data_IF_082174615004
#
_entry.id   IF_082174615004
#
_cell.length_a   1.000
_cell.length_b   1.000
_cell.length_c   1.000
_cell.angle_alpha   90.00
_cell.angle_beta   90.00
_cell.angle_gamma   90.00
#
_symmetry.space_group_name_H-M   'P 1'
#
loop_
_entity.id
_entity.type
_entity.pdbx_description
1 polymer ?
#
# COMPACT_ATOMS: atom_id res chain seq x y z
N UNK A 1 -19.82 33.81 -57.10
CA UNK A 1 -18.36 34.00 -56.17
C UNK A 1 -18.34 33.48 -54.80
N UNK A 2 -18.84 31.93 -54.61
CA UNK A 2 -19.00 32.45 -53.03
C UNK A 2 -17.85 31.89 -52.52
N UNK A 3 -17.37 32.69 -51.81
CA UNK A 3 -16.07 32.40 -50.66
C UNK A 3 -17.14 31.50 -49.60
N UNK A 4 -16.46 30.10 -49.23
CA UNK A 4 -16.32 29.45 -48.51
C UNK A 4 -15.48 29.05 -47.10
N UNK A 5 -15.67 29.99 -46.42
CA UNK A 5 -15.15 30.04 -44.86
C UNK A 5 -14.98 28.83 -44.60
N UNK A 6 -13.95 28.24 -44.34
CA UNK A 6 -13.77 27.04 -43.47
C UNK A 6 -13.16 27.35 -42.05
N UNK A 7 -14.29 27.19 -40.80
CA UNK A 7 -13.67 27.88 -40.03
C UNK A 7 -12.78 26.13 -39.19
N UNK A 8 -11.40 26.78 -39.09
CA UNK A 8 -10.71 25.54 -38.22
C UNK A 8 -10.73 25.49 -36.85
N UNK A 9 -11.43 24.73 -36.14
CA UNK A 9 -11.95 24.86 -34.70
C UNK A 9 -10.52 23.66 -34.23
N UNK A 10 -9.96 24.57 -33.55
CA UNK A 10 -8.40 23.67 -33.24
C UNK A 10 -9.05 23.31 -31.44
N UNK A 11 -9.20 22.00 -31.44
CA UNK A 11 -9.65 21.47 -29.88
C UNK A 11 -8.23 22.06 -29.59
N UNK A 12 -8.08 22.22 -28.48
CA UNK A 12 -7.10 23.10 -27.59
C UNK A 12 -7.21 21.66 -26.66
N UNK A 13 -6.63 20.59 -26.93
CA UNK A 13 -6.45 19.21 -25.59
C UNK A 13 -5.73 19.90 -24.40
N UNK A 14 -6.58 20.32 -23.32
CA UNK A 14 -6.05 20.64 -22.22
C UNK A 14 -5.67 19.42 -21.59
N UNK A 15 -4.13 19.78 -21.22
CA UNK A 15 -3.52 19.03 -20.45
C UNK A 15 -3.69 19.16 -19.02
N UNK A 16 -4.92 18.20 -18.04
CA UNK A 16 -4.45 18.66 -16.68
C UNK A 16 -3.59 18.72 -16.61
N UNK A 17 -2.98 19.63 -14.89
CA UNK A 17 -1.41 19.61 -14.58
C UNK A 17 -1.60 18.18 -13.58
N UNK A 18 -0.57 17.56 -13.78
CA UNK A 18 -0.22 16.36 -12.36
C UNK A 18 -0.56 16.80 -11.53
N UNK A 19 -1.71 15.57 -10.96
CA UNK A 19 -2.03 15.93 -9.29
C UNK A 19 -1.23 15.19 -8.89
N UNK A 20 -0.75 16.06 -7.73
CA UNK A 20 0.04 15.21 -6.64
C UNK A 20 -1.18 14.23 -5.72
N UNK A 21 -0.78 12.58 -5.53
CA UNK A 21 -1.46 11.97 -5.18
C UNK A 21 -2.03 12.44 -3.66
N UNK A 22 -2.86 12.12 -3.36
CA UNK A 22 -3.42 12.41 -1.90
C UNK A 22 -2.98 11.87 -0.70
N UNK A 23 -2.55 12.23 0.36
CA UNK A 23 -1.88 10.89 1.54
C UNK A 23 -3.07 10.81 2.20
N UNK A 24 -2.77 9.56 2.57
CA UNK A 24 -4.11 8.85 3.60
C UNK A 24 -4.19 9.49 4.89
N UNK A 25 -5.01 9.99 4.93
CA UNK A 25 -5.63 10.81 6.37
C UNK A 25 -6.70 10.68 7.12
N UNK A 26 -6.81 9.51 7.64
CA UNK A 26 -7.69 8.48 8.53
C UNK A 26 -7.10 8.26 9.93
N UNK A 27 -7.73 8.35 10.83
CA UNK A 27 -7.57 7.87 12.37
C UNK A 27 -7.24 6.32 12.74
N UNK A 28 -7.66 5.59 11.48
CA UNK A 28 -7.80 4.14 11.64
C UNK A 28 -5.96 3.71 10.94
N UNK A 29 -5.71 4.85 10.63
CA UNK A 29 -3.87 4.50 10.13
C UNK A 29 -3.29 4.70 11.03
N UNK A 30 -2.89 4.01 11.51
CA UNK A 30 -2.05 4.14 12.87
C UNK A 30 -0.33 3.91 12.42
N UNK A 31 0.05 3.34 12.26
CA UNK A 31 1.32 2.68 11.53
C UNK A 31 1.85 2.93 10.22
N UNK A 32 1.15 2.91 9.22
CA UNK A 32 1.46 3.31 7.67
C UNK A 32 1.20 4.61 6.92
N UNK A 33 1.52 5.56 7.99
CA UNK A 33 1.18 7.06 7.96
C UNK A 33 2.02 7.74 7.28
N UNK A 34 1.07 8.73 6.28
CA UNK A 34 2.02 9.80 5.34
C UNK A 34 2.11 9.06 3.69
N UNK A 35 1.97 7.80 3.99
CA UNK A 35 1.47 7.16 2.43
C UNK A 35 0.61 7.89 1.77
N UNK A 36 0.84 8.00 0.43
CA UNK A 36 0.22 8.20 -0.75
C UNK A 36 -0.93 7.18 -0.67
N UNK A 37 -2.20 7.35 -1.38
CA UNK A 37 -3.51 6.47 -1.76
C UNK A 37 -3.10 5.47 -2.02
N UNK A 38 -2.09 5.67 -3.38
CA UNK A 38 -1.69 4.69 -4.05
C UNK A 38 -0.57 3.71 -3.61
N UNK A 39 0.07 4.54 -3.13
CA UNK A 39 1.03 3.72 -2.14
C UNK A 39 0.50 2.62 -0.88
N UNK A 40 -0.13 3.02 -0.21
CA UNK A 40 -1.25 2.26 0.65
C UNK A 40 -1.85 1.59 0.12
N UNK A 41 -2.67 1.42 -1.02
CA UNK A 41 -3.39 0.22 -1.95
C UNK A 41 -1.97 -0.42 -1.97
N UNK A 42 -0.84 -0.36 -2.53
CA UNK A 42 -0.13 -0.98 -2.72
C UNK A 42 0.51 -2.00 -1.68
N UNK A 43 0.75 -1.29 -0.59
CA UNK A 43 0.98 -2.28 0.58
C UNK A 43 0.48 -2.95 1.28
N UNK A 44 -1.18 -2.55 0.65
CA UNK A 44 -2.14 -3.56 1.31
C UNK A 44 -2.23 -5.18 0.37
N UNK A 45 -1.95 -4.55 -0.83
CA UNK A 45 -1.82 -6.05 -1.52
C UNK A 45 -0.42 -6.51 -1.65
N UNK A 46 0.42 -5.98 -1.24
CA UNK A 46 1.78 -6.68 -0.77
C UNK A 46 1.32 -7.67 0.32
N UNK A 47 1.01 -6.81 1.38
CA UNK A 47 0.91 -7.73 2.75
C UNK A 47 -0.49 -8.99 2.03
N UNK A 48 -1.37 -9.06 1.70
CA UNK A 48 -2.55 -10.02 1.43
C UNK A 48 -1.53 -11.02 0.56
N UNK A 49 -0.38 -10.78 -0.20
CA UNK A 49 0.49 -11.73 -1.16
C UNK A 49 1.44 -12.16 -0.24
N UNK A 50 1.75 -11.80 0.83
CA UNK A 50 3.15 -11.83 1.59
C UNK A 50 2.50 -13.11 2.84
N UNK A 51 1.19 -13.00 3.16
CA UNK A 51 0.54 -13.65 4.18
C UNK A 51 -0.27 -14.58 3.30
N UNK A 52 -0.52 -14.85 1.77
CA UNK A 52 -1.45 -15.59 1.54
C UNK A 52 -2.68 -15.40 1.98
N UNK A 53 -3.27 -14.32 2.27
CA UNK A 53 -4.46 -13.55 2.66
C UNK A 53 -5.52 -13.22 1.70
N UNK A 54 -6.81 -12.81 1.72
CA UNK A 54 -7.46 -11.63 1.39
C UNK A 54 -7.47 -10.44 2.67
N UNK A 55 -8.50 -9.68 1.76
CA UNK A 55 -8.78 -8.25 2.24
C UNK A 55 -10.06 -8.68 3.56
N UNK A 56 -10.51 -9.88 3.39
CA UNK A 56 -11.38 -10.24 4.19
C UNK A 56 -11.13 -10.81 5.63
N UNK A 57 -9.77 -11.46 5.09
CA UNK A 57 -8.80 -11.99 6.64
C UNK A 57 -8.33 -11.17 7.73
N UNK A 58 -8.39 -9.63 7.20
CA UNK A 58 -8.32 -8.78 8.09
C UNK A 58 -9.20 -7.48 8.41
N UNK A 59 -9.97 -7.28 7.51
CA UNK A 59 -11.16 -6.38 7.38
C UNK A 59 -12.26 -6.68 7.31
N UNK A 60 -13.16 -5.60 8.35
CA UNK A 60 -14.57 -6.03 7.86
C UNK A 60 -15.31 -5.69 6.52
N UNK A 61 -15.91 -6.27 6.02
CA UNK A 61 -16.54 -5.95 4.39
C UNK A 61 -16.91 -4.88 4.34
N UNK A 62 -16.67 -3.89 3.60
CA UNK A 62 -17.76 -2.57 2.74
C UNK A 62 -17.62 -1.49 4.01
N UNK A 63 -16.50 -2.06 5.41
CA UNK A 63 -16.14 -0.88 6.40
C UNK A 63 -14.63 -1.49 6.89
N UNK A 64 -13.50 -0.94 6.19
CA UNK A 64 -12.65 -1.43 6.17
C UNK A 64 -11.39 -0.36 7.28
N UNK A 65 -12.13 0.25 7.83
CA UNK A 65 -11.78 1.53 9.32
C UNK A 65 -12.54 0.75 10.25
N UNK A 66 -12.95 -0.23 10.07
CA UNK A 66 -13.67 -0.71 11.54
C UNK A 66 -12.08 -1.63 12.36
N UNK A 67 -12.32 -1.49 13.30
CA UNK A 67 -11.26 -2.63 14.75
C UNK A 67 -12.07 -3.33 15.01
N UNK A 68 -13.10 -3.71 14.62
CA UNK A 68 -13.85 -5.27 15.09
C UNK A 68 -13.27 -6.75 14.81
N UNK A 69 -12.10 -6.50 14.10
CA UNK A 69 -11.32 -7.64 13.73
C UNK A 69 -10.01 -7.98 14.11
N UNK A 70 -9.49 -8.99 15.36
CA UNK A 70 -8.31 -9.40 16.08
C UNK A 70 -7.18 -9.41 14.85
N UNK A 71 -7.27 -9.61 14.08
CA UNK A 71 -6.24 -10.21 12.73
C UNK A 71 -5.48 -8.22 12.35
N UNK A 72 -6.54 -7.13 12.36
CA UNK A 72 -6.21 -6.07 12.00
C UNK A 72 -5.04 -5.56 13.17
N UNK A 73 -5.83 -6.02 14.06
CA UNK A 73 -4.50 -5.57 15.28
C UNK A 73 -3.64 -6.45 15.29
N UNK A 74 -3.28 -7.37 15.17
CA UNK A 74 -2.27 -8.56 15.06
C UNK A 74 -1.39 -8.10 13.96
N UNK A 75 -2.24 -7.80 12.73
CA UNK A 75 -1.27 -6.92 11.42
C UNK A 75 -0.83 -5.90 12.34
N UNK A 76 -0.76 -4.84 12.83
CA UNK A 76 -0.16 -3.69 12.97
C UNK A 76 1.05 -4.19 14.24
N UNK A 77 0.81 -5.12 15.02
CA UNK A 77 1.72 -5.48 15.75
C UNK A 77 3.06 -5.95 15.14
N UNK A 78 2.47 -6.75 13.88
CA UNK A 78 3.45 -6.88 13.05
C UNK A 78 4.31 -6.20 12.55
N UNK A 79 3.52 -5.08 12.00
CA UNK A 79 4.02 -3.92 11.03
C UNK A 79 5.26 -3.17 12.23
N UNK A 80 4.86 -2.98 13.52
CA UNK A 80 5.47 -2.13 14.42
C UNK A 80 6.89 -2.86 14.39
N UNK A 81 6.74 -4.22 15.00
CA UNK A 81 8.00 -5.12 14.56
C UNK A 81 8.77 -5.14 13.69
N UNK A 82 8.35 -4.92 12.42
CA UNK A 82 9.15 -4.98 11.16
C UNK A 82 10.00 -3.99 11.20
N UNK A 83 8.79 -2.44 11.02
CA UNK A 83 9.42 -1.33 11.21
C UNK A 83 11.04 -1.13 12.44
N UNK A 84 10.43 -1.22 13.37
CA UNK A 84 11.74 -1.48 14.72
C UNK A 84 12.93 -1.90 13.95
N UNK A 85 12.74 -3.65 13.41
CA UNK A 85 13.87 -4.04 12.67
C UNK A 85 14.50 -3.53 11.37
N UNK A 86 13.63 -2.67 10.62
CA UNK A 86 14.21 -1.49 9.87
C UNK A 86 14.99 -0.50 10.00
N UNK A 87 14.01 -0.12 11.24
CA UNK A 87 14.99 1.32 11.86
C UNK A 87 16.42 0.91 12.29
N UNK A 88 16.41 -0.63 13.02
CA UNK A 88 17.81 -0.51 13.76
C UNK A 88 18.56 -1.54 13.05
N UNK A 89 18.40 -1.75 12.21
CA UNK A 89 19.08 -2.70 11.30
C UNK A 89 19.46 -2.62 9.83
N UNK A 90 18.73 -1.53 8.99
CA UNK A 90 18.58 -1.23 8.04
C UNK A 90 18.37 0.08 8.10
N UNK A 91 19.03 1.56 8.89
CA UNK A 91 18.18 2.60 8.47
C UNK A 91 18.58 3.44 7.32
N UNK A 92 19.60 3.12 6.35
CA UNK A 92 19.30 3.32 5.29
C UNK A 92 19.51 3.03 4.16
N UNK A 93 18.17 1.80 3.82
CA UNK A 93 17.35 1.49 3.31
C UNK A 93 16.05 2.53 2.57
N UNK A 94 16.43 2.58 1.62
CA UNK A 94 15.16 3.73 1.07
C UNK A 94 14.29 2.57 -0.14
N UNK A 95 13.10 2.15 -0.21
CA UNK A 95 12.59 0.96 -0.94
C UNK A 95 12.36 1.82 -2.13
N UNK A 96 12.84 1.14 -3.07
CA UNK A 96 12.83 1.30 -4.98
C UNK A 96 11.46 1.40 -5.12
N UNK A 97 10.77 2.30 -6.51
CA UNK A 97 9.51 2.27 -6.72
C UNK A 97 8.50 0.80 -7.06
N UNK A 98 7.56 0.58 -6.65
CA UNK A 98 7.17 -0.70 -6.30
C UNK A 98 7.86 -1.73 -5.34
N UNK A 99 8.73 -1.62 -4.53
CA UNK A 99 9.26 -1.81 -3.43
C UNK A 99 7.57 -1.58 -2.17
N UNK A 100 8.13 -2.64 -1.33
CA UNK A 100 7.40 -2.37 0.38
C UNK A 100 7.87 -1.02 1.18
N UNK A 101 7.12 -0.04 1.15
CA UNK A 101 7.42 1.23 2.16
C UNK A 101 7.37 0.86 3.32
N UNK A 102 7.19 -0.21 3.83
CA UNK A 102 7.94 -0.83 5.29
C UNK A 102 9.63 -1.03 5.30
N UNK A 103 10.00 -1.35 4.37
CA UNK A 103 11.59 -1.70 4.53
C UNK A 103 12.71 -2.63 4.02
N UNK A 104 13.41 -2.63 3.93
CA UNK A 104 14.21 -4.32 3.59
C UNK A 104 13.75 -5.50 4.20
N UNK A 105 13.34 -5.45 5.22
CA UNK A 105 12.68 -6.32 6.13
C UNK A 105 11.24 -6.15 5.57
N UNK A 106 10.16 -7.38 4.84
CA UNK A 106 8.58 -7.22 4.90
C UNK A 106 8.17 -8.31 5.77
N UNK A 107 6.31 -8.25 5.47
CA UNK A 107 6.01 -9.32 5.79
C UNK A 107 6.45 -10.44 4.94
N UNK A 108 6.51 -10.35 3.63
CA UNK A 108 7.23 -11.82 3.17
C UNK A 108 8.47 -12.13 3.80
N UNK A 109 9.04 -11.50 4.15
CA UNK A 109 10.60 -12.09 4.85
C UNK A 109 10.00 -13.43 5.60
N UNK A 110 9.25 -13.08 6.37
CA UNK A 110 9.27 -14.22 7.13
C UNK A 110 7.93 -14.80 7.09
N UNK A 111 6.54 -14.45 6.17
CA UNK A 111 5.73 -15.23 6.18
C UNK A 111 5.28 -15.99 4.94
N UNK A 112 6.09 -15.74 3.35
CA UNK A 112 6.31 -16.22 2.35
C UNK A 112 5.07 -17.25 1.73
N UNK A 113 4.06 -16.25 1.93
CA UNK A 113 2.93 -16.64 1.22
C UNK A 113 1.85 -17.96 2.54
N UNK A 114 2.29 -17.56 3.85
CA UNK A 114 1.18 -18.03 4.51
C UNK A 114 1.40 -16.97 5.92
N UNK A 115 -0.36 -17.33 6.09
CA UNK A 115 -0.53 -16.50 7.07
C UNK A 115 0.31 -17.05 8.54
N UNK A 116 0.66 -18.25 8.98
CA UNK A 116 1.52 -18.42 9.73
C UNK A 116 2.98 -19.24 9.39
N UNK A 117 3.97 -18.16 9.79
CA UNK A 117 5.27 -18.44 9.36
C UNK A 117 5.65 -19.61 10.04
N UNK A 118 6.70 -20.37 9.32
CA UNK A 118 6.93 -21.55 9.91
C UNK A 118 8.64 -21.43 10.88
N UNK A 119 8.34 -21.90 12.15
CA UNK A 119 8.75 -21.58 13.41
C UNK A 119 10.15 -22.11 12.63
N UNK A 120 9.81 -23.77 12.13
CA UNK A 120 11.04 -24.66 12.09
C UNK A 120 11.39 -25.21 10.67
N UNK A 121 12.13 -25.78 9.77
CA UNK A 121 12.39 -26.24 8.81
C UNK A 121 11.47 -27.59 8.64
N UNK A 122 10.86 -27.61 7.93
CA UNK A 122 9.80 -29.37 7.71
C UNK A 122 11.38 -30.16 7.82
N UNK A 123 10.74 -31.78 8.38
CA UNK A 123 12.03 -32.61 8.09
C UNK A 123 11.90 -33.07 6.96
#
# INVERSE_FOLDING_TARGET
>A
MRLLAFLLLVLAAQSSPPQTPAIVDTPTVKVLTGLTVPEFEAEMQLMTQALGASCGTCHVARNFASENNPRKIRARQMLEMTRAINQQFFPDHKPAPGESRIGRVTCFTCHQGELHPKAQPLP
#
